data_IF_153696899319
#
_entry.id   IF_153696899319
#
_cell.length_a   1.000
_cell.length_b   1.000
_cell.length_c   1.000
_cell.angle_alpha   90.00
_cell.angle_beta   90.00
_cell.angle_gamma   90.00
#
_symmetry.space_group_name_H-M   'P 1'
#
loop_
_entity.id
_entity.type
_entity.pdbx_description
1 polymer ?
#
# COMPACT_ATOMS: atom_id res chain seq x y z
N UNK A 1 -4.20 -14.10 -8.15
CA UNK A 1 -2.80 -13.53 -6.62
C UNK A 1 -2.75 -11.63 -7.17
N UNK A 2 -3.41 -10.80 -5.99
CA UNK A 2 -3.40 -9.71 -6.45
C UNK A 2 -2.81 -8.96 -5.56
N UNK A 3 -1.90 -8.21 -6.05
CA UNK A 3 -1.06 -7.49 -5.12
C UNK A 3 -1.97 -5.86 -5.31
N UNK A 4 -2.12 -5.77 -3.69
CA UNK A 4 -2.37 -4.19 -3.12
C UNK A 4 -1.15 -3.57 -3.09
N UNK A 5 -0.64 -2.49 -4.36
CA UNK A 5 0.20 -1.27 -3.83
C UNK A 5 -0.24 -0.22 -3.23
N UNK A 6 0.39 0.54 -2.55
CA UNK A 6 -0.06 2.05 -1.54
C UNK A 6 1.13 2.43 -1.50
N UNK A 7 0.70 4.14 -1.24
CA UNK A 7 1.57 5.42 -1.21
C UNK A 7 -0.15 5.53 -0.09
N UNK A 8 0.55 5.64 1.00
CA UNK A 8 -0.28 6.34 1.74
C UNK A 8 0.81 7.28 3.26
N UNK A 9 0.38 8.60 3.13
CA UNK A 9 0.56 10.02 4.15
C UNK A 9 0.22 9.67 5.35
N UNK A 10 -1.09 9.37 5.21
CA UNK A 10 -1.97 9.74 6.39
C UNK A 10 -2.79 8.77 6.90
N UNK A 11 -2.55 7.36 6.06
CA UNK A 11 -3.15 6.06 6.42
C UNK A 11 -4.35 5.80 6.08
N UNK A 12 -5.10 6.88 5.04
CA UNK A 12 -6.31 6.92 4.59
C UNK A 12 -6.63 5.76 3.42
N UNK A 13 -5.34 6.27 2.67
CA UNK A 13 -4.93 4.83 1.16
C UNK A 13 -5.19 3.24 2.13
N UNK A 14 -3.90 3.35 3.13
CA UNK A 14 -4.21 1.69 4.13
C UNK A 14 -5.42 1.70 4.32
N UNK A 15 -6.40 1.79 4.85
CA UNK A 15 -7.62 1.84 5.47
C UNK A 15 -8.53 0.93 4.15
N UNK A 16 -8.06 2.13 2.83
CA UNK A 16 -9.04 1.58 1.60
C UNK A 16 -8.50 0.14 1.48
N UNK A 17 -6.99 0.32 1.09
CA UNK A 17 -6.26 -1.27 0.91
C UNK A 17 -7.14 -2.61 1.70
N UNK A 18 -7.27 -2.32 2.86
CA UNK A 18 -7.52 -3.66 4.06
C UNK A 18 -9.16 -3.59 3.72
N UNK A 19 -9.90 -2.66 3.04
CA UNK A 19 -11.40 -2.93 3.04
C UNK A 19 -10.86 -3.90 1.57
N UNK A 20 -10.15 -3.15 0.24
CA UNK A 20 -10.46 -3.76 -0.48
C UNK A 20 -9.21 -5.21 -0.67
N UNK A 21 -9.00 -5.69 0.07
CA UNK A 21 -8.00 -7.05 0.03
C UNK A 21 -9.27 -7.86 1.05
N UNK A 22 -10.02 -7.31 1.85
CA UNK A 22 -11.01 -8.13 2.54
C UNK A 22 -12.31 -8.11 1.26
N UNK A 23 -12.30 -7.71 0.39
CA UNK A 23 -13.63 -7.49 -0.99
C UNK A 23 -12.68 -9.00 -1.85
N UNK A 24 -11.48 -8.93 -1.99
CA UNK A 24 -10.77 -9.51 -2.79
C UNK A 24 -11.12 -11.27 -2.42
N UNK A 25 -10.50 -11.35 -0.77
CA UNK A 25 -10.52 -12.80 0.05
C UNK A 25 -11.96 -13.08 -0.18
N UNK A 26 -13.11 -12.14 0.20
CA UNK A 26 -14.74 -12.41 0.10
C UNK A 26 -15.12 -13.05 -1.01
N UNK A 27 -14.38 -12.47 -2.14
CA UNK A 27 -14.69 -13.09 -3.65
C UNK A 27 -13.99 -14.50 -3.96
N UNK A 28 -13.19 -15.36 -3.02
CA UNK A 28 -12.63 -16.23 -3.35
C UNK A 28 -10.88 -15.94 -3.43
N UNK A 29 -10.31 -15.00 -3.92
CA UNK A 29 -9.18 -14.20 -4.20
C UNK A 29 -8.11 -14.33 -3.05
N UNK A 30 -6.96 -14.35 -3.47
CA UNK A 30 -5.46 -13.93 -2.86
C UNK A 30 -5.31 -12.68 -2.67
N UNK A 31 -4.68 -11.92 -1.69
CA UNK A 31 -4.60 -10.38 -2.09
C UNK A 31 -3.32 -10.26 -0.89
N UNK A 32 -2.43 -9.53 -1.41
CA UNK A 32 -1.34 -9.23 -0.34
C UNK A 32 -1.06 -7.78 -0.65
N UNK A 33 -1.09 -6.68 0.67
CA UNK A 33 -0.73 -5.35 0.57
C UNK A 33 1.12 -5.57 0.89
N UNK A 34 1.40 -4.14 0.16
CA UNK A 34 2.77 -3.94 -0.32
C UNK A 34 2.75 -2.01 -0.22
N UNK A 35 3.59 -1.49 0.22
CA UNK A 35 4.11 -0.53 0.21
C UNK A 35 4.70 0.23 -0.61
N UNK A 36 5.14 1.45 -1.35
CA UNK A 36 6.44 1.94 -2.04
C UNK A 36 7.06 2.38 -0.99
N UNK A 37 8.71 2.62 -1.00
CA UNK A 37 9.48 2.92 -0.59
C UNK A 37 9.36 4.47 0.08
N UNK A 38 9.54 5.34 1.07
CA UNK A 38 8.90 6.55 1.40
C UNK A 38 10.23 7.46 0.71
N UNK A 39 9.96 8.35 -0.23
CA UNK A 39 11.02 9.28 -0.66
C UNK A 39 11.50 10.82 0.27
N UNK A 40 10.56 10.83 1.37
CA UNK A 40 10.83 12.05 2.10
C UNK A 40 11.65 11.43 3.54
N UNK A 41 12.56 12.74 3.81
CA UNK A 41 13.50 12.62 5.26
C UNK A 41 12.60 12.49 5.99
N UNK A 42 12.78 11.98 7.43
CA UNK A 42 12.28 12.17 8.59
C UNK A 42 11.84 12.94 8.76
N UNK A 43 12.59 14.54 8.96
CA UNK A 43 12.25 15.42 9.47
C UNK A 43 11.35 16.17 8.29
N UNK A 44 10.95 16.09 7.13
CA UNK A 44 9.97 16.86 6.39
C UNK A 44 8.15 16.01 6.98
N UNK A 45 8.65 14.57 7.15
CA UNK A 45 7.15 13.97 7.48
C UNK A 45 7.01 14.42 9.01
N UNK A 46 8.18 14.86 9.84
CA UNK A 46 7.77 15.06 11.01
C UNK A 46 7.07 16.54 11.18
N UNK A 47 7.72 17.64 10.15
CA UNK A 47 7.09 18.99 9.68
C UNK A 47 5.72 18.47 8.94
N UNK A 48 5.44 17.99 8.80
CA UNK A 48 3.92 17.30 8.25
C UNK A 48 2.74 17.23 8.47
N UNK A 49 3.41 16.25 9.60
CA UNK A 49 2.71 16.05 11.03
C UNK A 49 2.34 14.32 10.60
N UNK A 50 2.93 13.47 9.62
CA UNK A 50 3.37 12.19 9.10
C UNK A 50 2.45 11.39 10.07
N UNK A 51 1.70 10.61 10.25
CA UNK A 51 1.29 9.60 11.57
C UNK A 51 2.56 8.27 10.76
N UNK A 52 3.14 7.55 11.68
CA UNK A 52 3.69 6.57 11.65
C UNK A 52 3.23 5.59 10.09
N UNK A 53 3.75 4.90 9.36
CA UNK A 53 3.56 4.43 8.57
C UNK A 53 3.04 2.72 8.92
N UNK A 54 2.24 2.31 8.51
CA UNK A 54 1.89 0.95 8.65
C UNK A 54 3.03 -0.13 8.25
N UNK A 55 2.60 -1.41 9.19
CA UNK A 55 3.88 -1.99 8.64
C UNK A 55 3.14 -3.45 7.54
N UNK A 56 4.14 -3.03 6.53
CA UNK A 56 3.77 -3.28 5.18
C UNK A 56 4.67 -3.42 4.76
N UNK A 57 5.44 -4.98 3.78
CA UNK A 57 6.54 -4.93 3.10
C UNK A 57 6.62 -4.02 2.12
N UNK A 58 7.84 -3.98 1.88
CA UNK A 58 8.13 -2.92 0.41
C UNK A 58 8.04 -3.53 -0.88
N UNK A 59 7.63 -3.34 -1.45
CA UNK A 59 7.60 -3.49 -2.92
C UNK A 59 8.85 -3.53 -4.33
N UNK A 60 9.33 -4.56 -4.93
CA UNK A 60 9.83 -4.29 -5.98
C UNK A 60 9.27 -4.65 -6.90
N UNK A 61 10.00 -4.13 -8.32
CA UNK A 61 9.52 -4.23 -9.41
C UNK A 61 9.42 -5.92 -10.32
N UNK A 62 10.43 -6.52 -9.49
CA UNK A 62 10.27 -7.71 -9.85
C UNK A 62 9.16 -8.78 -9.25
N UNK A 63 8.70 -8.04 -8.04
CA UNK A 63 7.91 -8.86 -7.47
C UNK A 63 6.58 -8.97 -7.83
N UNK A 64 6.22 -7.70 -8.90
CA UNK A 64 5.24 -7.63 -9.85
C UNK A 64 5.03 -8.73 -10.80
N UNK A 65 5.98 -9.74 -10.89
CA UNK A 65 5.76 -10.65 -11.90
C UNK A 65 5.11 -12.21 -11.09
N UNK A 66 5.03 -11.91 -9.57
CA UNK A 66 4.44 -13.01 -9.21
C UNK A 66 2.94 -12.93 -8.88
N UNK A 67 2.38 -11.86 -9.58
CA UNK A 67 1.31 -11.68 -9.11
C UNK A 67 0.10 -11.91 -10.76
N UNK A 68 -0.97 -11.71 -10.68
CA UNK A 68 -1.56 -11.79 -11.70
C UNK A 68 -2.71 -10.70 -11.87
N UNK A 69 -2.54 -9.36 -11.12
CA UNK A 69 -2.98 -8.67 -10.85
C UNK A 69 -2.19 -7.63 -10.00
N UNK A 70 -2.92 -6.39 -10.16
CA UNK A 70 -2.25 -5.24 -9.62
C UNK A 70 -3.59 -3.82 -9.25
N UNK A 71 -3.72 -3.67 -7.75
CA UNK A 71 -4.49 -2.80 -7.15
C UNK A 71 -3.64 -1.63 -6.74
N UNK A 72 -3.93 -0.41 -7.31
CA UNK A 72 -2.96 0.86 -7.04
C UNK A 72 -3.88 1.64 -6.00
N UNK A 73 -3.18 1.55 -4.86
CA UNK A 73 -3.76 3.11 -3.91
C UNK A 73 -2.69 4.16 -3.69
N UNK A 74 -3.29 5.10 -4.62
CA UNK A 74 -2.24 6.36 -4.58
C UNK A 74 -3.00 7.61 -4.12
N UNK A 75 -2.83 8.45 -3.13
CA UNK A 75 -3.04 9.81 -2.72
C UNK A 75 -2.99 10.84 -3.67
N UNK A 76 -4.42 11.63 -3.57
CA UNK A 76 -4.61 12.91 -4.47
C UNK A 76 -3.53 13.74 -3.85
N UNK A 77 -2.30 13.85 -4.66
CA UNK A 77 -1.43 14.85 -4.63
C UNK A 77 -0.61 14.67 -6.05
#
# INVERSE_FOLDING_TARGET
KIAIIISSMYGHIAKMAEAAKQSVEKAGGQASIFQIAENLSPDILAKMHSPPKPDYPIINLNDLTNYDGCLFGVPTR
#
